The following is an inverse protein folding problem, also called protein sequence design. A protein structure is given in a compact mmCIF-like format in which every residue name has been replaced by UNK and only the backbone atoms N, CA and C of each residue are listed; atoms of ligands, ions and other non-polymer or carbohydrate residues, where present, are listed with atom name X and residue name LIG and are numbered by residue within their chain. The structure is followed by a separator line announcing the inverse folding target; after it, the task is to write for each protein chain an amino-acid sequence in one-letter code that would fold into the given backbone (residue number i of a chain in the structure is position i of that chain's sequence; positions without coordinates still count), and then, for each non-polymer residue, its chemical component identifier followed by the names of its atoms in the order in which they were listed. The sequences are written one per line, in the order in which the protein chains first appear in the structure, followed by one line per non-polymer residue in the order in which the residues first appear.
data_IF_945912877090
#
_entry.id   IF_945912877090
#
_cell.length_a   1.000
_cell.length_b   1.000
_cell.length_c   1.000
_cell.angle_alpha   90.00
_cell.angle_beta   90.00
_cell.angle_gamma   90.00
#
_symmetry.space_group_name_H-M   'P 1'
#
loop_
_entity.id
_entity.type
_entity.pdbx_description
1 polymer ?
#
# COMPACT_ATOMS: atom_id res chain seq x y z
N UNK A 1 3.64 -13.66 28.47
CA UNK A 1 4.40 -12.46 27.32
C UNK A 1 3.00 -12.21 26.67
N UNK A 2 1.99 -12.15 26.46
CA UNK A 2 0.90 -11.77 25.71
C UNK A 2 0.20 -10.96 26.36
N UNK A 3 0.75 -10.77 27.83
CA UNK A 3 0.17 -9.27 28.99
C UNK A 3 0.95 -8.26 28.63
N UNK A 4 2.15 -8.33 28.47
CA UNK A 4 2.79 -6.63 28.16
C UNK A 4 3.02 -5.92 26.63
N UNK A 5 2.25 -6.74 25.92
CA UNK A 5 1.58 -6.06 24.70
C UNK A 5 0.45 -5.29 25.07
N UNK A 6 -0.90 -5.93 25.96
CA UNK A 6 -2.28 -5.14 26.07
C UNK A 6 -1.89 -4.44 26.66
N UNK A 7 -0.49 -3.79 28.20
CA UNK A 7 -0.40 -3.31 28.61
C UNK A 7 -0.06 -1.84 27.96
N UNK A 8 0.78 -1.80 27.03
CA UNK A 8 1.31 -0.75 25.95
C UNK A 8 0.45 -0.30 25.44
N UNK A 9 -1.04 -1.03 24.66
CA UNK A 9 -1.77 -0.68 23.88
C UNK A 9 -2.57 0.29 24.91
N UNK A 10 -2.70 -0.09 25.82
CA UNK A 10 -3.80 0.47 26.94
C UNK A 10 -3.36 1.66 27.59
N UNK A 11 -1.63 1.86 27.87
CA UNK A 11 -0.95 2.83 27.98
C UNK A 11 -1.05 3.99 26.54
N UNK A 12 -0.97 4.13 26.02
CA UNK A 12 -1.23 4.57 24.46
C UNK A 12 -2.29 5.04 24.67
N UNK A 13 -3.37 4.41 24.52
CA UNK A 13 -5.16 4.38 24.52
C UNK A 13 -5.26 5.80 25.87
N UNK A 14 -4.95 5.58 26.77
CA UNK A 14 -4.76 6.20 27.83
C UNK A 14 -3.89 7.81 28.10
N UNK A 15 -3.24 7.99 27.07
CA UNK A 15 -1.61 9.05 27.22
C UNK A 15 -2.97 9.53 26.25
N UNK A 16 -3.46 9.32 25.29
CA UNK A 16 -4.29 10.02 24.06
C UNK A 16 -5.87 10.47 24.84
N UNK A 17 -6.52 9.78 25.80
CA UNK A 17 -7.14 10.29 26.41
C UNK A 17 -7.26 11.75 26.75
N UNK A 18 -6.03 12.34 27.06
CA UNK A 18 -5.78 13.73 27.82
C UNK A 18 -6.00 15.01 26.41
N UNK A 19 -5.81 14.21 25.00
CA UNK A 19 -6.08 15.35 24.34
C UNK A 19 -7.48 14.66 23.53
N UNK A 20 -8.43 16.00 23.34
CA UNK A 20 -9.67 16.06 22.72
C UNK A 20 -9.80 14.87 21.25
N UNK A 21 -10.80 13.89 21.91
CA UNK A 21 -10.66 12.92 20.77
C UNK A 21 -11.19 13.93 19.53
N UNK A 22 -10.43 13.44 18.42
CA UNK A 22 -11.55 14.13 16.99
C UNK A 22 -10.91 13.65 15.83
N UNK A 23 -11.45 13.68 15.45
CA UNK A 23 -11.45 12.62 13.93
C UNK A 23 -10.12 13.59 13.05
N UNK A 24 -9.58 14.63 13.48
CA UNK A 24 -8.58 15.29 12.11
C UNK A 24 -7.46 14.81 13.42
N UNK A 25 -7.16 14.12 14.17
CA UNK A 25 -6.00 13.91 15.63
C UNK A 25 -5.83 12.52 15.34
N UNK A 26 -6.88 12.11 14.21
CA UNK A 26 -6.52 10.61 14.21
C UNK A 26 -5.73 10.13 12.70
N UNK A 27 -5.38 11.27 12.11
CA UNK A 27 -4.40 11.70 10.85
C UNK A 27 -3.25 12.02 11.36
N UNK A 28 -2.46 11.52 10.72
CA UNK A 28 -1.00 11.09 11.54
C UNK A 28 0.02 12.05 10.75
N UNK A 29 0.00 12.72 9.98
CA UNK A 29 0.76 14.31 9.88
C UNK A 29 0.08 15.31 9.83
N UNK A 30 1.48 16.27 10.15
CA UNK A 30 1.37 17.51 10.75
C UNK A 30 0.77 18.87 9.95
N UNK A 31 1.28 18.93 8.65
CA UNK A 31 0.68 19.89 7.44
C UNK A 31 1.24 19.33 6.24
N UNK A 32 0.30 19.99 5.44
CA UNK A 32 0.34 19.87 3.64
C UNK A 32 0.53 21.24 3.33
N UNK A 33 1.44 21.19 1.97
CA UNK A 33 1.72 22.57 1.58
C UNK A 33 1.20 22.55 0.08
N UNK A 34 1.00 23.78 -0.53
CA UNK A 34 0.15 23.75 -1.84
C UNK A 34 0.79 23.20 -3.06
N UNK A 35 2.17 22.85 -2.87
CA UNK A 35 3.19 22.30 -3.55
C UNK A 35 2.84 20.45 -3.43
N UNK A 36 2.55 20.25 -2.47
CA UNK A 36 2.49 19.12 -2.10
C UNK A 36 3.53 18.06 -0.88
N UNK A 37 4.60 18.97 -0.37
CA UNK A 37 5.32 18.78 0.30
C UNK A 37 4.42 18.62 2.02
N UNK A 38 4.12 17.20 2.31
CA UNK A 38 3.74 16.69 3.54
C UNK A 38 4.96 16.57 4.83
N UNK A 39 4.91 17.44 5.90
CA UNK A 39 5.41 17.04 7.45
C UNK A 39 4.66 16.33 7.67
N UNK A 40 5.28 14.74 8.09
CA UNK A 40 4.52 14.06 8.78
C UNK A 40 5.04 13.46 10.42
N UNK A 41 6.44 13.33 10.66
CA UNK A 41 6.60 14.19 11.86
C UNK A 41 7.94 15.26 12.12
N UNK A 42 8.66 15.50 13.04
CA UNK A 42 9.67 16.75 13.22
C UNK A 42 10.88 16.68 11.74
N UNK A 43 11.13 15.40 11.70
CA UNK A 43 12.36 15.12 10.79
C UNK A 43 11.77 14.15 9.71
N UNK A 44 10.50 13.96 9.65
CA UNK A 44 9.95 13.12 8.49
C UNK A 44 8.88 13.82 7.22
N UNK A 45 9.73 14.00 5.78
CA UNK A 45 9.08 14.43 4.82
C UNK A 45 8.16 13.59 3.66
N UNK A 46 7.06 14.13 3.00
CA UNK A 46 7.19 13.63 1.62
C UNK A 46 6.47 13.82 0.64
N UNK A 47 6.62 13.83 -0.36
CA UNK A 47 5.96 14.21 -1.52
C UNK A 47 5.23 12.57 -2.72
N UNK A 48 4.37 13.00 -3.33
CA UNK A 48 3.17 11.90 -3.77
C UNK A 48 3.44 12.48 -5.52
N UNK A 49 3.25 10.82 -6.14
CA UNK A 49 3.58 11.48 -7.65
C UNK A 49 2.03 10.05 -8.23
N UNK A 50 1.61 10.68 -9.32
CA UNK A 50 0.56 9.80 -10.27
C UNK A 50 1.26 8.84 -10.71
N UNK A 51 1.31 7.68 -11.13
CA UNK A 51 1.64 6.86 -11.84
C UNK A 51 0.56 6.97 -13.41
N UNK A 52 1.20 7.00 -14.55
CA UNK A 52 0.66 6.73 -15.39
C UNK A 52 0.30 5.21 -16.04
N UNK A 53 -0.45 4.62 -16.91
CA UNK A 53 -0.72 3.22 -16.90
C UNK A 53 0.05 2.79 -18.08
N UNK A 54 0.48 1.43 -18.34
CA UNK A 54 1.16 0.69 -19.37
C UNK A 54 0.39 -0.66 -19.59
N UNK A 55 1.00 -0.94 -21.16
CA UNK A 55 -0.06 -2.14 -21.16
C UNK A 55 0.46 -3.51 -20.75
N UNK A 56 0.46 -3.71 -19.49
CA UNK A 56 1.13 -4.99 -18.93
C UNK A 56 0.94 -6.56 -18.90
N UNK A 57 -0.78 -6.30 -19.43
CA UNK A 57 -1.22 -7.55 -19.79
C UNK A 57 -1.30 -8.07 -21.21
N UNK A 58 -0.79 -7.01 -21.76
CA UNK A 58 -1.27 -7.51 -23.40
C UNK A 58 0.67 -6.77 -24.07
N UNK A 59 1.46 -6.63 -22.73
CA UNK A 59 2.88 -6.95 -23.27
C UNK A 59 3.39 -8.43 -23.60
N UNK A 60 4.11 -8.73 -24.39
CA UNK A 60 5.13 -9.48 -24.48
C UNK A 60 6.06 -10.17 -23.48
N UNK A 61 6.59 -11.30 -23.27
CA UNK A 61 7.21 -11.72 -22.14
C UNK A 61 8.42 -10.80 -21.96
N UNK A 62 8.87 -10.54 -23.15
CA UNK A 62 10.37 -9.91 -23.05
C UNK A 62 9.68 -8.10 -22.27
N UNK A 63 9.21 -7.79 -23.29
CA UNK A 63 8.62 -6.33 -22.52
C UNK A 63 8.17 -6.50 -20.88
N UNK A 64 7.59 -7.63 -20.66
CA UNK A 64 7.31 -7.77 -19.08
C UNK A 64 8.15 -7.89 -18.17
N UNK A 65 9.47 -8.41 -18.99
CA UNK A 65 10.85 -8.73 -18.05
C UNK A 65 11.02 -7.47 -17.90
N UNK A 66 11.51 -6.37 -18.56
CA UNK A 66 12.29 -5.03 -19.01
C UNK A 66 11.26 -4.19 -17.84
N UNK A 67 9.99 -4.37 -17.69
CA UNK A 67 9.10 -3.92 -16.98
C UNK A 67 9.42 -4.14 -15.16
N UNK A 68 9.55 -5.21 -15.24
CA UNK A 68 9.92 -5.59 -13.61
C UNK A 68 11.69 -5.37 -13.40
N UNK A 69 12.24 -5.90 -14.36
CA UNK A 69 13.93 -5.20 -13.95
C UNK A 69 14.04 -3.52 -14.04
N UNK A 70 12.94 -2.40 -14.86
CA UNK A 70 13.54 -1.50 -14.38
C UNK A 70 12.91 -0.86 -12.94
N UNK A 71 11.18 -1.57 -12.86
CA UNK A 71 10.64 -1.87 -11.47
C UNK A 71 11.71 -2.28 -10.45
N UNK A 72 12.27 -2.92 -10.67
CA UNK A 72 13.76 -3.51 -9.57
C UNK A 72 14.87 -2.99 -9.40
N UNK A 73 15.07 -1.74 -10.71
CA UNK A 73 16.35 -0.94 -10.08
C UNK A 73 15.39 0.46 -9.69
N UNK A 74 14.26 0.81 -9.99
CA UNK A 74 13.81 2.08 -9.17
C UNK A 74 13.49 1.05 -7.29
N UNK A 75 13.26 0.09 -7.10
CA UNK A 75 13.28 -0.39 -5.68
C UNK A 75 15.10 -0.14 -5.27
N UNK A 76 15.61 -0.27 -6.21
CA UNK A 76 17.37 0.10 -5.86
C UNK A 76 18.22 0.85 -6.17
N UNK A 77 17.04 2.16 -6.15
CA UNK A 77 17.84 3.40 -6.60
C UNK A 77 17.46 4.46 -5.21
N UNK A 78 16.54 3.82 -4.39
CA UNK A 78 16.02 4.36 -2.71
C UNK A 78 17.32 4.20 -1.88
N UNK A 79 17.50 5.29 -1.32
CA UNK A 79 18.66 5.25 0.08
C UNK A 79 17.85 4.88 1.28
N UNK A 80 18.68 4.46 2.27
CA UNK A 80 18.28 3.81 3.64
C UNK A 80 17.46 5.21 4.48
N UNK A 81 17.49 6.32 3.95
CA UNK A 81 16.39 7.55 4.70
C UNK A 81 15.27 7.55 3.82
N UNK A 82 15.29 7.13 2.25
CA UNK A 82 14.00 6.90 2.36
C UNK A 82 13.18 5.91 1.74
N UNK A 83 11.18 6.04 2.33
CA UNK A 83 10.66 5.29 2.28
C UNK A 83 9.98 5.18 1.17
N UNK A 84 9.43 4.13 0.91
CA UNK A 84 8.38 4.48 -0.41
C UNK A 84 6.80 3.66 -0.45
N UNK A 85 6.35 4.20 -0.44
CA UNK A 85 4.60 3.61 -0.41
C UNK A 85 4.48 3.34 -1.91
N UNK A 86 3.85 2.75 -2.32
CA UNK A 86 2.92 2.32 -3.56
C UNK A 86 1.85 2.27 -3.35
N UNK A 87 0.32 3.43 -3.61
CA UNK A 87 -0.44 3.25 -3.24
C UNK A 87 -1.55 3.14 -4.81
N UNK A 88 -2.69 1.96 -4.66
CA UNK A 88 -3.39 1.62 -5.84
C UNK A 88 -4.77 1.64 -5.26
N UNK A 89 -5.32 2.40 -6.43
CA UNK A 89 -6.96 3.10 -6.18
C UNK A 89 -7.84 2.17 -6.66
N UNK A 90 -8.52 1.31 -6.73
CA UNK A 90 -9.55 1.20 -7.65
C UNK A 90 -11.14 1.00 -7.50
N UNK A 91 -11.57 2.36 -8.05
CA UNK A 91 -12.93 2.97 -7.61
C UNK A 91 -13.99 2.54 -8.85
N UNK A 92 -14.78 2.54 -8.30
CA UNK A 92 -15.92 2.76 -9.24
C UNK A 92 -15.93 3.96 -10.27
N UNK A 93 -16.44 3.64 -11.29
CA UNK A 93 -16.37 4.88 -11.90
C UNK A 93 -17.77 5.52 -11.72
N UNK A 94 -17.86 7.12 -11.33
CA UNK A 94 -18.83 7.52 -10.91
C UNK A 94 -19.81 7.44 -12.21
N UNK A 95 -21.06 7.87 -12.35
CA UNK A 95 -22.36 7.81 -13.45
C UNK A 95 -22.32 9.29 -13.86
N UNK A 96 -21.65 11.12 -12.82
CA UNK A 96 -20.83 11.80 -13.69
C UNK A 96 -19.89 12.10 -14.53
N UNK A 97 -19.15 11.16 -14.49
CA UNK A 97 -17.73 10.97 -15.03
C UNK A 97 -18.23 10.18 -16.53
N UNK A 98 -19.57 9.94 -17.22
CA UNK A 98 -20.05 9.43 -18.22
C UNK A 98 -20.92 11.06 -18.81
N UNK A 99 -21.32 11.96 -18.07
CA UNK A 99 -21.76 13.07 -18.74
C UNK A 99 -20.77 13.82 -20.14
N UNK A 100 -19.77 13.48 -19.58
CA UNK A 100 -18.41 14.15 -20.76
C UNK A 100 -18.51 13.35 -21.68
N UNK A 101 -18.32 11.98 -21.94
CA UNK A 101 -18.72 11.43 -22.93
C UNK A 101 -19.66 10.94 -23.51
N UNK A 102 -21.07 11.65 -23.20
CA UNK A 102 -22.27 11.32 -23.76
C UNK A 102 -22.30 12.81 -24.21
N UNK A 103 -23.15 11.99 -25.98
CA UNK A 103 -23.98 13.73 -26.37
C UNK A 103 -25.10 14.06 -26.22
N UNK A 104 -24.85 15.60 -26.10
CA UNK A 104 -26.24 16.18 -25.86
C UNK A 104 -27.09 16.33 -27.20
N UNK A 105 -28.53 16.08 -26.63
CA UNK A 105 -29.37 16.11 -27.65
C UNK A 105 -29.76 17.63 -28.19
N UNK A 106 -28.86 17.82 -29.65
CA UNK A 106 -29.47 19.23 -30.16
C UNK A 106 -30.49 19.29 -31.23
N UNK A 107 -31.22 18.74 -31.53
CA UNK A 107 -32.48 19.07 -32.52
C UNK A 107 -31.82 19.01 -33.84
N UNK A 108 -30.74 18.51 -34.12
CA UNK A 108 -30.44 18.92 -35.10
C UNK A 108 -30.44 17.75 -36.79
N UNK A 109 -31.12 16.96 -36.31
CA UNK A 109 -31.57 15.84 -37.17
C UNK A 109 -30.93 14.17 -36.47
N UNK A 110 -29.81 14.71 -35.91
CA UNK A 110 -28.65 13.17 -35.58
C UNK A 110 -29.07 12.65 -34.23
N UNK A 111 -29.96 13.13 -33.55
CA UNK A 111 -30.14 12.93 -32.32
C UNK A 111 -30.72 11.35 -31.73
N UNK A 112 -30.97 10.34 -33.06
CA UNK A 112 -31.52 9.00 -33.00
C UNK A 112 -29.92 8.46 -32.72
N UNK A 113 -28.83 8.95 -33.79
CA UNK A 113 -27.59 8.52 -33.12
C UNK A 113 -26.87 8.46 -32.17
N UNK A 114 -27.21 10.09 -31.50
CA UNK A 114 -26.80 10.18 -30.27
C UNK A 114 -27.45 9.38 -29.17
N UNK A 115 -28.61 9.33 -29.15
CA UNK A 115 -29.31 8.48 -28.19
C UNK A 115 -29.02 6.73 -28.44
N UNK A 116 -28.43 6.56 -29.70
CA UNK A 116 -27.73 5.08 -29.85
C UNK A 116 -26.75 4.48 -29.30
N UNK A 117 -25.50 6.17 -29.16
CA UNK A 117 -24.45 5.85 -28.96
C UNK A 117 -24.44 5.70 -27.57
N UNK A 118 -25.32 6.94 -26.89
CA UNK A 118 -25.46 7.23 -25.56
C UNK A 118 -26.19 5.55 -25.21
N UNK A 119 -26.65 5.20 -25.68
CA UNK A 119 -27.82 3.55 -25.30
C UNK A 119 -26.56 2.58 -25.44
N UNK A 120 -25.54 2.52 -26.02
CA UNK A 120 -24.42 1.48 -26.06
C UNK A 120 -23.28 1.83 -25.19
N UNK A 121 -23.00 3.09 -24.70
CA UNK A 121 -22.16 3.61 -23.72
C UNK A 121 -22.69 3.07 -22.57
N UNK A 122 -23.96 3.15 -21.99
CA UNK A 122 -24.86 2.90 -20.77
C UNK A 122 -25.11 1.36 -20.33
N UNK A 123 -25.46 0.38 -21.91
CA UNK A 123 -24.58 -0.98 -22.08
C UNK A 123 -23.24 -1.32 -21.56
N UNK A 124 -22.66 -1.03 -22.08
CA UNK A 124 -20.77 -1.01 -21.76
C UNK A 124 -20.80 -0.99 -20.82
N UNK A 125 -21.39 0.06 -19.97
CA UNK A 125 -20.86 0.45 -18.58
C UNK A 125 -21.69 -0.52 -17.67
N UNK A 126 -22.69 -0.56 -18.26
CA UNK A 126 -23.53 -1.88 -17.17
C UNK A 126 -23.22 -2.87 -17.00
N UNK A 127 -22.47 -3.50 -18.35
CA UNK A 127 -21.90 -4.86 -17.69
C UNK A 127 -20.97 -4.70 -16.62
N UNK A 128 -20.81 -5.31 -15.61
CA UNK A 128 -19.87 -5.28 -14.52
C UNK A 128 -18.55 -4.70 -14.31
N UNK A 129 -17.93 -5.36 -15.19
CA UNK A 129 -16.35 -5.62 -16.04
C UNK A 129 -16.08 -4.15 -15.62
N UNK A 130 -16.39 -3.23 -16.20
CA UNK A 130 -15.85 -1.90 -16.65
C UNK A 130 -16.05 -0.35 -16.24
N UNK A 131 -16.69 -0.86 -14.90
CA UNK A 131 -17.26 0.29 -13.92
C UNK A 131 -16.28 1.04 -13.13
N UNK A 132 -14.84 -0.09 -13.29
CA UNK A 132 -13.55 0.26 -11.84
C UNK A 132 -12.79 0.90 -12.97
N UNK A 133 -11.99 1.99 -12.31
CA UNK A 133 -10.78 2.82 -12.73
C UNK A 133 -9.88 2.66 -11.38
N UNK A 134 -8.51 2.22 -12.05
CA UNK A 134 -7.29 1.85 -11.23
C UNK A 134 -6.38 3.25 -11.42
N UNK A 135 -6.19 3.78 -10.05
CA UNK A 135 -5.54 5.03 -10.02
C UNK A 135 -4.43 4.52 -8.95
N UNK A 136 -2.81 5.46 -9.45
CA UNK A 136 -1.92 4.69 -8.75
C UNK A 136 -0.97 5.81 -8.40
N UNK A 137 -0.56 5.69 -7.37
CA UNK A 137 0.02 6.58 -6.86
C UNK A 137 1.85 6.15 -5.93
N UNK A 138 2.56 7.04 -6.26
CA UNK A 138 3.93 6.64 -5.69
C UNK A 138 4.00 7.93 -4.69
N UNK A 139 4.17 7.27 -3.03
CA UNK A 139 4.97 8.79 -2.34
C UNK A 139 6.10 8.22 -1.76
N UNK A 140 7.03 9.28 -2.01
CA UNK A 140 8.63 9.11 -1.52
C UNK A 140 8.71 10.17 0.01
N UNK A 141 9.51 8.86 1.22
CA UNK A 141 9.28 10.02 2.16
C UNK A 141 10.96 9.71 2.40
N UNK A 142 11.34 11.56 2.80
CA UNK A 142 12.90 11.09 3.40
C UNK A 142 12.92 11.67 4.95
N UNK A 143 13.78 11.63 5.19
CA UNK A 143 14.25 11.75 6.54
C UNK A 143 15.62 12.84 7.34
N UNK A 144 14.75 14.02 7.36
CA UNK A 144 15.61 15.11 7.57
C UNK A 144 14.42 16.38 8.76
N UNK A 145 15.27 17.16 9.00
CA UNK A 145 14.35 18.11 10.19
C UNK A 145 14.47 19.82 9.28
N UNK A 146 15.06 20.02 7.87
CA UNK A 146 14.77 21.23 7.52
C UNK A 146 13.81 20.90 5.95
N UNK A 147 13.02 21.55 5.74
CA UNK A 147 12.24 21.76 5.02
C UNK A 147 12.67 21.95 3.69
N UNK A 148 13.44 22.68 3.26
CA UNK A 148 14.38 22.96 2.08
C UNK A 148 15.28 21.44 1.50
N UNK A 149 15.56 21.38 2.51
CA UNK A 149 16.38 20.18 2.61
C UNK A 149 15.69 18.24 1.76
N UNK A 150 14.53 18.65 2.60
CA UNK A 150 13.74 17.58 2.31
C UNK A 150 12.84 17.55 0.83
N UNK A 151 12.82 19.06 0.27
CA UNK A 151 12.44 19.47 -0.95
C UNK A 151 13.50 19.03 -2.23
N UNK A 152 14.39 18.33 -1.90
CA UNK A 152 16.02 19.08 -2.86
C UNK A 152 15.90 17.05 -2.74
N UNK A 153 15.89 16.58 -1.67
CA UNK A 153 16.26 15.38 -1.49
C UNK A 153 15.05 14.73 -2.32
N UNK A 154 13.83 14.75 -2.14
CA UNK A 154 12.90 14.23 -2.51
C UNK A 154 12.54 14.70 -4.31
N UNK A 155 13.53 16.16 -4.35
CA UNK A 155 13.12 16.11 -6.31
C UNK A 155 14.43 15.16 -6.95
N UNK A 156 15.69 14.95 -6.18
CA UNK A 156 16.77 14.46 -6.65
C UNK A 156 16.43 13.08 -6.84
N UNK A 157 15.78 12.46 -5.99
CA UNK A 157 14.76 11.01 -6.05
C UNK A 157 13.81 10.65 -6.84
N UNK A 158 13.19 11.51 -6.97
CA UNK A 158 12.03 11.84 -7.89
C UNK A 158 12.31 11.58 -9.40
N UNK A 159 13.58 12.57 -9.72
CA UNK A 159 14.13 12.47 -10.81
C UNK A 159 14.70 11.30 -11.67
N UNK A 160 15.68 10.71 -10.40
CA UNK A 160 15.99 9.35 -11.42
C UNK A 160 14.77 8.41 -11.00
N UNK A 161 13.41 8.57 -10.28
CA UNK A 161 12.52 7.23 -10.80
C UNK A 161 11.55 7.82 -12.21
N UNK A 162 11.74 8.83 -12.46
CA UNK A 162 10.84 9.40 -13.57
C UNK A 162 11.72 8.93 -15.38
N UNK A 163 13.13 9.62 -14.75
CA UNK A 163 13.92 8.81 -15.93
C UNK A 163 13.69 7.45 -16.07
N UNK A 164 13.35 6.54 -14.88
CA UNK A 164 13.26 5.18 -15.65
C UNK A 164 12.00 4.87 -16.11
N UNK A 165 10.94 5.27 -15.47
CA UNK A 165 9.37 5.53 -15.75
C UNK A 165 9.07 5.58 -17.56
N UNK A 166 10.04 6.83 -17.67
CA UNK A 166 10.14 7.48 -18.38
C UNK A 166 10.56 6.89 -19.96
N UNK A 167 11.63 5.58 -19.50
CA UNK A 167 11.98 4.62 -20.66
C UNK A 167 11.03 3.43 -21.08
N UNK A 168 9.96 3.34 -20.02
CA UNK A 168 8.77 2.29 -20.50
C UNK A 168 7.27 3.40 -20.97
N UNK A 169 7.79 4.61 -21.01
CA UNK A 169 6.86 5.28 -21.56
C UNK A 169 5.25 5.68 -20.30
N UNK A 170 5.92 5.35 -19.34
CA UNK A 170 5.08 5.47 -18.06
C UNK A 170 4.60 6.77 -17.99
N UNK A 171 3.74 7.57 -17.31
CA UNK A 171 4.32 8.67 -17.03
C UNK A 171 3.53 8.92 -15.75
N UNK A 172 4.86 9.98 -14.86
CA UNK A 172 5.64 9.87 -13.45
C UNK A 172 5.00 11.41 -13.31
N UNK A 173 3.92 11.70 -12.29
CA UNK A 173 3.37 13.50 -12.61
C UNK A 173 3.52 13.66 -10.92
N UNK A 174 4.50 15.12 -10.42
CA UNK A 174 3.99 15.01 -8.92
C UNK A 174 2.82 15.80 -8.81
N UNK A 175 2.41 15.45 -7.44
CA UNK A 175 0.93 15.73 -7.39
C UNK A 175 0.72 17.54 -5.91
N UNK A 176 0.32 18.42 -6.69
CA UNK A 176 0.11 19.35 -5.90
C UNK A 176 -0.70 19.30 -4.40
N UNK A 177 -0.89 19.89 -3.64
CA UNK A 177 -1.33 19.73 -2.21
C UNK A 177 -3.13 19.30 -2.28
N UNK A 178 -3.69 20.08 -3.19
CA UNK A 178 -5.30 20.23 -3.43
C UNK A 178 -5.44 18.69 -4.46
N UNK A 179 -4.65 18.08 -5.19
CA UNK A 179 -4.70 16.70 -5.78
C UNK A 179 -4.24 15.44 -4.49
N UNK A 180 -3.13 15.91 -3.89
CA UNK A 180 -3.12 15.08 -2.49
C UNK A 180 -4.07 14.71 -1.63
N UNK A 181 -4.68 15.70 -1.41
CA UNK A 181 -5.94 16.06 -0.09
C UNK A 181 -7.32 15.42 -0.91
N UNK A 182 -7.11 15.61 -2.02
CA UNK A 182 -8.28 14.36 -3.03
C UNK A 182 -8.10 13.03 -2.84
N UNK A 183 -7.13 12.76 -2.34
CA UNK A 183 -6.84 11.06 -2.27
C UNK A 183 -7.04 10.94 -1.09
N UNK A 184 -7.65 11.44 -0.39
CA UNK A 184 -7.62 11.39 1.37
C UNK A 184 -9.00 11.90 1.07
N UNK A 185 -9.63 12.43 0.42
CA UNK A 185 -11.52 12.60 0.32
C UNK A 185 -12.11 10.97 -0.55
N UNK A 186 -11.40 10.99 -0.99
CA UNK A 186 -11.64 9.36 -2.19
C UNK A 186 -11.68 8.14 -0.74
N UNK A 187 -10.40 8.34 -0.03
CA UNK A 187 -10.24 6.84 1.05
C UNK A 187 -10.99 7.20 1.94
N UNK A 188 -10.92 8.15 2.65
CA UNK A 188 -12.10 8.83 4.14
C UNK A 188 -13.45 9.15 4.13
N UNK A 189 -13.87 10.02 2.76
CA UNK A 189 -15.22 9.88 2.47
C UNK A 189 -16.02 9.64 1.34
N UNK A 190 -15.30 8.62 0.31
CA UNK A 190 -15.44 8.33 -1.14
C UNK A 190 -16.37 9.30 -2.21
N UNK A 191 -15.88 10.59 -1.43
CA UNK A 191 -15.92 11.66 -2.43
C UNK A 191 -14.47 12.21 -3.43
N UNK A 192 -15.11 11.97 -4.49
CA UNK A 192 -13.84 12.58 -5.63
C UNK A 192 -13.91 13.38 -6.45
N UNK A 193 -14.15 15.02 -5.28
CA UNK A 193 -14.06 15.91 -5.79
C UNK A 193 -13.75 16.69 -4.29
N UNK A 194 -13.07 17.79 -4.58
CA UNK A 194 -12.63 19.25 -3.51
C UNK A 194 -13.59 20.41 -4.14
N UNK A 195 -14.54 21.13 -3.16
CA UNK A 195 -14.63 22.01 -2.78
C UNK A 195 -14.32 22.86 -1.28
N UNK A 196 -13.22 23.02 -1.79
CA UNK A 196 -11.81 24.39 -1.29
C UNK A 196 -10.76 24.54 -1.49
N UNK A 197 -10.19 25.48 -1.69
CA UNK A 197 -8.88 26.06 -1.77
C UNK A 197 -8.06 26.14 -0.43
N UNK A 198 -6.56 26.43 -0.65
CA UNK A 198 -5.23 26.83 0.14
C UNK A 198 -5.88 28.22 0.46
N UNK A 199 -6.86 29.01 -0.05
CA UNK A 199 -7.26 30.59 0.61
C UNK A 199 -8.51 30.06 1.85
N UNK A 200 -9.20 29.44 1.32
CA UNK A 200 -10.17 28.92 2.20
C UNK A 200 -9.19 28.31 3.76
N UNK A 201 -8.38 27.27 3.76
CA UNK A 201 -7.92 26.77 4.24
C UNK A 201 -6.98 27.97 5.46
N UNK A 202 -6.32 29.01 4.46
CA UNK A 202 -5.84 30.07 4.99
C UNK A 202 -6.65 30.94 5.55
N UNK A 203 -7.67 31.50 5.85
CA UNK A 203 -8.93 32.43 5.67
C UNK A 203 -9.26 31.48 7.20
N UNK A 204 -10.19 30.32 7.13
CA UNK A 204 -10.73 29.56 8.16
C UNK A 204 -9.50 29.40 9.62
N UNK A 205 -8.21 29.40 9.39
CA UNK A 205 -7.49 29.22 10.57
C UNK A 205 -7.45 27.66 11.04
N UNK A 206 -7.86 26.89 10.02
CA UNK A 206 -7.93 25.45 10.29
C UNK A 206 -6.99 24.58 9.67
N UNK A 207 -6.51 23.69 9.46
CA UNK A 207 -5.20 22.69 9.34
C UNK A 207 -6.28 21.95 8.04
N UNK A 208 -5.28 21.00 7.07
CA UNK A 208 -5.39 20.49 5.56
C UNK A 208 -6.57 19.48 6.20
N UNK A 209 -6.09 18.91 7.42
CA UNK A 209 -6.74 17.26 8.09
C UNK A 209 -8.39 17.88 7.99
N UNK A 210 -8.39 19.29 9.03
CA UNK A 210 -10.18 19.29 9.04
C UNK A 210 -11.03 19.59 7.75
N UNK A 211 -10.41 19.64 6.45
CA UNK A 211 -11.01 19.46 5.54
C UNK A 211 -11.10 17.66 5.03
N UNK A 212 -10.36 16.81 4.91
CA UNK A 212 -10.31 15.63 4.58
C UNK A 212 -10.57 14.73 5.47
N UNK A 213 -11.19 15.08 7.30
CA UNK A 213 -11.46 14.08 8.09
C UNK A 213 -12.43 13.77 7.83
N UNK A 214 -13.22 12.63 7.96
CA UNK A 214 -14.47 12.03 8.00
C UNK A 214 -15.14 12.62 9.27
N UNK A 215 -16.11 12.93 9.44
CA UNK A 215 -17.20 13.55 10.37
C UNK A 215 -17.70 12.72 11.45
N UNK A 216 -17.42 11.44 11.02
CA UNK A 216 -17.73 10.55 12.76
C UNK A 216 -16.51 8.86 12.02
N UNK A 217 -15.94 8.71 13.32
CA UNK A 217 -14.36 7.77 13.07
C UNK A 217 -14.35 7.22 14.32
N UNK A 218 -14.82 5.92 14.47
CA UNK A 218 -14.75 4.91 15.22
C UNK A 218 -13.95 3.57 15.51
N UNK A 219 -12.72 3.20 16.12
CA UNK A 219 -12.17 2.32 16.07
C UNK A 219 -12.40 1.10 16.71
N UNK A 220 -12.73 0.05 16.22
CA UNK A 220 -13.31 -1.12 16.84
C UNK A 220 -12.08 -2.10 16.79
N UNK A 221 -12.34 -3.19 17.10
CA UNK A 221 -11.41 -4.25 17.83
C UNK A 221 -10.66 -4.74 16.44
N UNK A 222 -11.60 -5.11 15.06
CA UNK A 222 -11.05 -5.72 13.66
C UNK A 222 -11.45 -4.94 12.22
N UNK A 223 -12.20 -3.98 12.72
CA UNK A 223 -12.76 -2.91 11.91
C UNK A 223 -12.49 -1.42 12.69
N UNK A 224 -13.39 -0.72 11.27
CA UNK A 224 -13.85 1.31 11.60
C UNK A 224 -15.02 1.21 11.31
N UNK A 225 -15.47 2.30 11.82
CA UNK A 225 -16.90 2.86 11.52
C UNK A 225 -16.34 4.61 11.11
N UNK A 226 -16.90 4.50 9.58
CA UNK A 226 -16.13 5.63 8.65
C UNK A 226 -17.62 6.40 8.60
N UNK A 227 -17.89 7.32 8.67
CA UNK A 227 -19.42 8.25 8.95
C UNK A 227 -20.53 7.26 8.75
N UNK A 228 -21.15 6.56 7.74
CA UNK A 228 -22.20 5.36 7.57
C UNK A 228 -21.96 4.73 7.64
N UNK A 229 -20.38 4.35 7.23
CA UNK A 229 -19.76 2.93 6.91
C UNK A 229 -18.73 2.18 7.43
N UNK A 230 -18.78 1.16 7.10
CA UNK A 230 -17.83 0.07 7.71
C UNK A 230 -17.05 -0.40 6.94
N UNK A 231 -15.43 0.14 7.35
CA UNK A 231 -14.16 0.03 6.91
C UNK A 231 -13.55 -0.95 7.39
N UNK A 232 -12.06 -2.17 6.79
CA UNK A 232 -10.97 -2.91 7.54
C UNK A 232 -10.36 -2.61 6.45
N UNK A 233 -8.79 -2.76 7.26
CA UNK A 233 -7.93 -3.20 6.69
C UNK A 233 -7.17 -4.33 7.42
N UNK A 234 -6.73 -5.23 6.13
CA UNK A 234 -6.17 -6.49 5.73
C UNK A 234 -4.45 -6.47 5.71
N UNK A 235 -3.38 -7.51 5.98
CA UNK A 235 -2.55 -6.94 5.60
C UNK A 235 -1.63 -8.56 5.15
N UNK A 236 -0.69 -8.66 4.69
CA UNK A 236 -0.24 -9.74 4.05
C UNK A 236 0.69 -10.30 5.40
N UNK A 237 -0.03 -11.61 5.66
CA UNK A 237 0.51 -12.25 7.02
C UNK A 237 2.05 -13.22 6.63
N UNK A 238 1.44 -13.53 5.35
CA UNK A 238 2.85 -14.53 4.76
C UNK A 238 2.59 -14.52 3.26
N UNK A 239 3.56 -14.66 2.76
CA UNK A 239 4.39 -14.32 1.39
C UNK A 239 4.65 -15.83 0.79
N UNK A 240 4.71 -16.80 -0.09
CA UNK A 240 5.21 -17.56 -0.67
C UNK A 240 6.88 -17.28 -1.08
N UNK A 241 7.37 -17.93 -1.10
CA UNK A 241 8.76 -18.38 -1.24
C UNK A 241 8.93 -17.61 -2.92
N UNK A 242 8.00 -17.48 -4.04
CA UNK A 242 8.27 -17.08 -4.60
C UNK A 242 6.71 -16.04 -5.36
N UNK A 243 7.06 -14.86 -5.15
CA UNK A 243 5.71 -13.76 -5.38
C UNK A 243 5.64 -13.72 -7.20
N UNK A 244 4.09 -14.12 -7.06
CA UNK A 244 3.60 -13.98 -8.81
C UNK A 244 3.34 -12.23 -9.25
N UNK A 245 3.84 -11.99 -10.49
CA UNK A 245 2.76 -10.41 -10.83
C UNK A 245 1.80 -10.64 -10.65
N UNK A 246 0.89 -12.30 -10.83
CA UNK A 246 -0.56 -11.27 -10.70
C UNK A 246 -1.30 -11.46 -9.55
N UNK A 247 -0.57 -11.30 -8.29
CA UNK A 247 -1.18 -10.74 -7.18
C UNK A 247 -2.19 -9.58 -6.94
N UNK A 248 -1.51 -8.61 -7.54
CA UNK A 248 -2.32 -7.20 -7.52
C UNK A 248 -3.28 -7.32 -8.38
N UNK A 249 -3.40 -7.69 -9.58
CA UNK A 249 -4.48 -8.32 -10.63
C UNK A 249 -5.47 -9.19 -9.64
N UNK A 250 -5.08 -10.06 -8.91
CA UNK A 250 -6.21 -10.57 -8.72
C UNK A 250 -6.67 -10.37 -7.97
N UNK A 251 -6.52 -9.35 -6.56
CA UNK A 251 -6.94 -8.73 -6.03
C UNK A 251 -8.09 -7.48 -6.35
N UNK A 252 -7.25 -7.16 -7.28
CA UNK A 252 -8.25 -5.67 -8.23
C UNK A 252 -9.83 -6.60 -8.89
N UNK A 253 -9.25 -7.38 -9.86
CA UNK A 253 -10.77 -8.50 -10.38
C UNK A 253 -11.54 -8.91 -9.13
N UNK A 254 -11.45 -8.31 -8.18
CA UNK A 254 -12.66 -8.90 -7.18
C UNK A 254 -14.06 -8.41 -7.64
N UNK A 255 -14.02 -7.35 -8.11
CA UNK A 255 -14.83 -5.82 -8.29
C UNK A 255 -15.66 -5.97 -6.80
N UNK A 256 -14.90 -4.98 -6.21
CA UNK A 256 -15.03 -4.62 -5.20
C UNK A 256 -13.98 -2.73 -5.09
N UNK A 257 -14.68 -2.25 -4.12
CA UNK A 257 -13.59 -1.09 -4.10
C UNK A 257 -13.30 -0.80 -3.17
N UNK A 258 -11.75 -0.88 -3.44
CA UNK A 258 -10.50 -0.94 -2.73
C UNK A 258 -8.79 -0.10 -2.76
N UNK A 259 -8.47 -0.11 -2.07
CA UNK A 259 -7.15 0.46 -1.84
C UNK A 259 -6.25 -0.61 -1.41
N UNK A 260 -4.82 -1.21 -2.13
CA UNK A 260 -4.06 -1.37 -2.12
C UNK A 260 -2.63 -0.67 -1.72
N UNK A 261 -1.84 -0.53 -0.66
CA UNK A 261 -0.63 0.11 -0.73
C UNK A 261 0.15 -0.84 0.37
N UNK A 262 1.01 -0.70 -0.58
CA UNK A 262 2.67 -1.76 -0.78
C UNK A 262 3.87 -0.31 -0.01
N UNK A 263 3.96 -0.84 0.84
CA UNK A 263 5.64 -0.11 2.10
C UNK A 263 6.45 -1.09 1.93
N UNK A 264 7.64 -0.18 1.50
CA UNK A 264 8.93 -0.72 1.42
C UNK A 264 10.15 0.29 1.63
N UNK A 265 10.99 -0.15 3.01
CA UNK A 265 11.89 0.54 3.42
C UNK A 265 13.19 -0.26 3.24
N UNK A 266 14.15 0.10 2.51
CA UNK A 266 15.81 -0.23 2.34
C UNK A 266 16.17 -0.43 3.47
N UNK A 267 16.71 -1.72 3.96
CA UNK A 267 17.77 -1.80 5.07
C UNK A 267 18.96 -1.40 4.62
N UNK A 268 20.42 -0.76 5.57
CA UNK A 268 21.66 -1.01 5.12
C UNK A 268 21.78 -2.25 5.25
N UNK A 269 22.99 -2.39 4.42
CA UNK A 269 23.66 -3.10 3.54
C UNK A 269 24.13 -3.98 4.61
N UNK A 270 25.03 -3.91 5.49
CA UNK A 270 25.67 -4.32 6.85
C UNK A 270 24.72 -4.85 7.88
N UNK A 271 23.15 -4.12 8.02
CA UNK A 271 22.10 -4.64 8.86
C UNK A 271 21.44 -5.70 8.06
N UNK A 272 21.25 -6.04 7.08
CA UNK A 272 20.50 -6.58 6.12
C UNK A 272 21.41 -8.15 6.61
N UNK A 273 22.80 -7.95 6.35
CA UNK A 273 23.63 -9.20 6.60
C UNK A 273 24.10 -9.71 7.76
N UNK A 274 23.68 -8.40 8.65
CA UNK A 274 23.26 -8.96 10.08
C UNK A 274 22.23 -9.66 10.30
N UNK A 275 21.09 -9.60 9.63
CA UNK A 275 19.71 -9.68 10.23
C UNK A 275 19.97 -11.37 9.67
N UNK A 276 19.91 -11.76 8.45
CA UNK A 276 20.39 -12.88 7.52
C UNK A 276 21.14 -13.91 8.52
N UNK A 277 22.12 -13.77 9.03
CA UNK A 277 23.18 -13.96 9.92
C UNK A 277 22.61 -14.63 11.12
N UNK A 278 21.36 -13.58 11.55
CA UNK A 278 20.91 -14.26 13.06
C UNK A 278 19.86 -14.87 12.31
N UNK A 279 19.23 -14.76 11.56
CA UNK A 279 18.16 -15.72 11.12
C UNK A 279 18.47 -17.42 10.63
N UNK A 280 19.59 -17.76 9.77
CA UNK A 280 20.46 -18.60 9.79
C UNK A 280 20.99 -19.26 10.79
N UNK A 281 21.46 -18.47 11.58
CA UNK A 281 21.74 -19.14 13.24
C UNK A 281 20.67 -19.68 14.05
N UNK A 282 19.60 -18.68 14.02
CA UNK A 282 18.36 -18.88 14.65
C UNK A 282 18.09 -20.60 13.76
N UNK A 283 18.01 -20.69 12.48
CA UNK A 283 17.33 -22.12 11.78
C UNK A 283 18.10 -22.72 12.41
N UNK A 284 19.83 -22.70 12.01
CA UNK A 284 20.81 -23.89 12.45
C UNK A 284 20.46 -24.40 13.78
N UNK A 285 20.05 -23.53 15.10
CA UNK A 285 20.11 -23.96 16.19
C UNK A 285 18.92 -24.84 16.41
N UNK A 286 17.80 -24.66 15.28
CA UNK A 286 16.50 -25.33 15.66
C UNK A 286 16.44 -26.28 14.98
N UNK A 287 17.08 -26.83 13.59
CA UNK A 287 17.16 -28.02 13.06
C UNK A 287 18.53 -28.65 13.99
N UNK A 288 19.13 -28.13 14.59
CA UNK A 288 20.19 -29.08 15.93
C UNK A 288 19.26 -29.97 16.86
N UNK A 289 18.26 -28.93 17.52
CA UNK A 289 17.65 -29.37 18.34
C UNK A 289 16.53 -29.81 17.85
N UNK A 290 16.04 -30.30 16.94
CA UNK A 290 14.82 -31.23 16.29
C UNK A 290 15.80 -32.33 15.92
N UNK A 291 16.68 -32.19 15.45
CA UNK A 291 17.73 -33.57 15.31
C UNK A 291 17.93 -34.14 16.67
N UNK A 292 18.68 -33.58 17.41
CA UNK A 292 18.71 -34.07 19.09
C UNK A 292 17.50 -34.63 19.43
N UNK A 293 16.05 -34.34 19.47
CA UNK A 293 14.91 -34.74 19.78
C UNK A 293 15.16 -35.94 19.15
N UNK A 294 14.98 -36.03 18.11
CA UNK A 294 14.65 -37.42 17.07
C UNK A 294 15.55 -38.56 16.97
N UNK A 295 16.81 -38.49 17.52
CA UNK A 295 17.78 -39.27 18.23
C UNK A 295 17.53 -39.40 19.18
N UNK A 296 16.79 -39.05 20.47
CA UNK A 296 16.60 -39.53 21.67
C UNK A 296 15.21 -40.31 21.51
N UNK A 297 14.37 -40.06 20.43
CA UNK A 297 13.03 -41.18 20.16
C UNK A 297 13.11 -42.07 19.48
N UNK A 298 14.78 -42.49 19.28
CA UNK A 298 15.18 -43.36 17.90
C UNK A 298 14.76 -43.02 16.30
N UNK A 299 14.17 -42.19 15.67
CA UNK A 299 14.58 -41.69 14.30
C UNK A 299 15.43 -41.09 14.06
N UNK A 300 15.67 -41.79 12.63
CA UNK A 300 16.91 -41.39 11.74
C UNK A 300 16.65 -39.89 12.01
N UNK A 301 17.81 -38.97 11.72
CA UNK A 301 18.25 -37.71 11.84
C UNK A 301 17.64 -36.72 10.64
N UNK A 302 17.72 -37.26 9.81
CA UNK A 302 17.18 -36.93 8.47
C UNK A 302 15.73 -36.59 8.34
N UNK A 303 14.39 -37.28 9.18
CA UNK A 303 13.46 -37.23 8.53
C UNK A 303 12.49 -36.00 9.96
N UNK A 304 13.46 -35.81 11.23
CA UNK A 304 13.36 -35.02 11.99
C UNK A 304 13.33 -33.54 11.79
N UNK A 305 13.43 -33.11 10.46
CA UNK A 305 13.88 -31.52 10.29
C UNK A 305 12.31 -31.38 10.09
N UNK A 306 12.02 -30.81 10.67
CA UNK A 306 10.44 -29.88 10.41
C UNK A 306 10.42 -28.78 8.88
N UNK A 307 9.30 -29.22 7.91
CA UNK A 307 9.97 -28.62 6.74
C UNK A 307 10.21 -26.79 6.74
N UNK A 308 9.28 -26.47 7.71
CA UNK A 308 9.77 -24.99 7.79
C UNK A 308 10.75 -24.65 8.37
N UNK A 309 11.77 -25.35 8.65
CA UNK A 309 13.23 -24.68 8.94
C UNK A 309 13.98 -25.24 7.73
N UNK A 310 13.77 -26.22 7.14
CA UNK A 310 14.47 -26.39 5.50
C UNK A 310 14.00 -25.08 4.56
N UNK A 311 12.61 -25.03 4.49
CA UNK A 311 12.18 -23.89 3.47
C UNK A 311 12.91 -22.11 3.76
N UNK A 312 12.88 -22.09 5.42
CA UNK A 312 13.35 -20.63 5.61
C UNK A 312 15.25 -20.75 5.66
N UNK A 313 15.95 -22.05 5.71
CA UNK A 313 16.82 -22.11 5.60
C UNK A 313 17.41 -22.03 4.17
N UNK A 314 16.56 -22.14 2.86
CA UNK A 314 17.07 -22.10 1.95
C UNK A 314 16.39 -20.70 1.23
N UNK A 315 15.67 -20.63 1.78
CA UNK A 315 15.12 -18.83 1.62
C UNK A 315 16.55 -18.00 2.16
N UNK A 316 16.79 -18.06 2.77
CA UNK A 316 17.90 -17.21 3.41
C UNK A 316 19.66 -17.77 2.87
N UNK A 317 19.97 -18.63 2.30
CA UNK A 317 20.38 -19.06 1.36
C UNK A 317 20.47 -17.94 0.34
N UNK A 318 19.40 -18.37 -0.59
CA UNK A 318 18.93 -17.23 -1.79
C UNK A 318 19.22 -15.94 -1.65
N UNK A 319 18.48 -15.70 -0.39
CA UNK A 319 19.09 -13.90 -0.25
C UNK A 319 20.24 -13.59 0.61
N UNK A 320 21.15 -14.57 0.75
CA UNK A 320 22.69 -14.10 0.56
C UNK A 320 23.32 -13.96 -0.66
N UNK A 321 22.54 -15.02 -1.76
CA UNK A 321 23.39 -14.55 -2.80
C UNK A 321 22.67 -13.52 -3.42
N UNK A 322 21.46 -13.18 -3.76
CA UNK A 322 20.50 -12.10 -3.93
C UNK A 322 21.42 -10.62 -3.57
N UNK A 323 22.01 -10.63 -2.49
CA UNK A 323 22.46 -9.07 -1.72
C UNK A 323 24.02 -9.41 -1.89
N UNK A 324 25.01 -10.43 -2.06
CA UNK A 324 26.29 -10.48 -2.81
C UNK A 324 26.00 -10.30 -4.02
N UNK A 325 25.78 -11.33 -4.94
CA UNK A 325 26.38 -11.61 -5.86
C UNK A 325 25.35 -10.69 -7.23
N UNK A 326 24.17 -10.31 -6.83
CA UNK A 326 23.16 -10.01 -7.54
C UNK A 326 22.97 -8.01 -7.32
N UNK A 327 23.28 -7.62 -6.83
CA UNK A 327 23.30 -5.87 -6.42
C UNK A 327 21.90 -5.71 -5.80
N UNK A 328 21.57 -6.65 -5.39
CA UNK A 328 20.13 -6.28 -4.59
C UNK A 328 19.47 -5.88 -3.51
N UNK A 329 18.66 -5.05 -2.86
CA UNK A 329 18.32 -4.87 -1.61
C UNK A 329 17.94 -5.80 -0.91
N UNK A 330 17.54 -5.33 0.81
CA UNK A 330 17.04 -6.35 1.49
C UNK A 330 15.80 -5.00 1.98
N UNK A 331 14.64 -5.20 2.41
CA UNK A 331 13.28 -4.11 2.21
C UNK A 331 13.07 -4.65 3.29
N UNK A 332 12.22 -3.53 4.57
CA UNK A 332 11.38 -3.53 5.00
C UNK A 332 10.10 -3.64 4.66
N UNK A 333 8.98 -4.46 4.40
CA UNK A 333 7.95 -4.15 3.80
C UNK A 333 6.30 -4.53 4.48
N UNK A 334 5.54 -4.40 4.17
CA UNK A 334 3.75 -4.32 4.36
C UNK A 334 3.34 -4.15 3.03
N UNK A 335 2.17 -4.78 2.33
CA UNK A 335 1.29 -4.67 1.89
C UNK A 335 -0.23 -4.80 2.43
N UNK A 336 -0.79 -3.80 2.67
CA UNK A 336 -2.39 -3.74 3.48
C UNK A 336 -3.48 -3.24 2.18
N UNK A 337 -4.54 -3.66 2.54
CA UNK A 337 -5.74 -3.90 1.58
C UNK A 337 -6.90 -3.04 2.66
N UNK A 338 -7.55 -2.22 1.89
CA UNK A 338 -8.44 -1.22 2.74
C UNK A 338 -9.58 -1.77 1.99
N UNK A 339 -10.74 -1.64 2.13
CA UNK A 339 -12.07 -1.75 1.29
C UNK A 339 -13.28 -1.30 2.93
N UNK A 340 -14.31 -0.70 1.94
CA UNK A 340 -15.40 0.02 2.56
C UNK A 340 -16.24 -1.08 2.53
N UNK A 341 -17.60 -0.93 2.87
CA UNK A 341 -18.74 -1.69 3.09
C UNK A 341 -20.04 -1.08 3.60
N UNK A 342 -21.42 -0.61 3.37
CA UNK A 342 -22.60 -0.05 3.66
C UNK A 342 -22.78 -0.75 5.06
N UNK A 343 -22.97 -2.51 5.29
CA UNK A 343 -22.92 -3.09 6.69
C UNK A 343 -21.61 -3.81 7.06
N UNK A 344 -21.85 -4.03 8.09
CA UNK A 344 -20.93 -4.92 8.63
C UNK A 344 -20.71 -6.66 7.80
N UNK A 345 -22.47 -6.66 7.57
CA UNK A 345 -22.04 -8.00 6.66
C UNK A 345 -21.73 -8.25 5.73
N UNK A 346 -21.97 -7.41 4.86
CA UNK A 346 -21.11 -7.17 3.21
C UNK A 346 -19.52 -7.02 3.53
N UNK A 347 -19.44 -6.39 4.70
CA UNK A 347 -17.87 -6.20 4.90
C UNK A 347 -17.19 -7.46 5.13
N UNK A 348 -18.08 -8.54 5.64
CA UNK A 348 -17.20 -9.52 6.32
C UNK A 348 -17.47 -10.62 4.85
N UNK A 349 -18.75 -10.19 3.91
CA UNK A 349 -18.17 -10.82 2.41
C UNK A 349 -17.28 -10.21 1.92
N UNK A 350 -17.00 -9.28 1.85
CA UNK A 350 -15.94 -8.18 0.95
C UNK A 350 -14.62 -9.09 1.44
N UNK A 351 -14.60 -9.32 2.93
CA UNK A 351 -13.19 -9.99 3.49
C UNK A 351 -12.89 -10.82 3.12
N UNK A 352 -14.11 -11.99 3.14
CA UNK A 352 -13.62 -13.61 2.64
C UNK A 352 -13.60 -13.22 1.10
N UNK A 353 -14.19 -12.16 0.40
CA UNK A 353 -13.79 -12.63 -1.36
C UNK A 353 -11.70 -12.47 -1.84
N UNK A 354 -11.68 -11.18 -1.05
CA UNK A 354 -10.22 -10.99 -1.10
C UNK A 354 -9.40 -12.08 -0.51
N UNK A 355 -9.72 -12.62 0.52
CA UNK A 355 -9.14 -13.32 0.62
C UNK A 355 -9.00 -14.68 0.45
N UNK A 356 -10.33 -14.96 -0.61
CA UNK A 356 -9.87 -16.25 -1.42
C UNK A 356 -9.44 -15.94 -2.97
N UNK A 357 -9.05 -14.32 -3.66
CA UNK A 357 -8.39 -14.12 -4.44
C UNK A 357 -7.21 -14.29 -4.01
N UNK A 358 -6.74 -13.68 -3.08
CA UNK A 358 -4.88 -13.91 -2.40
C UNK A 358 -5.04 -15.33 -2.25
N UNK A 359 -5.56 -16.51 -2.09
CA UNK A 359 -5.23 -17.54 -1.98
C UNK A 359 -4.77 -18.36 -2.90
N UNK A 360 -4.96 -17.60 -4.21
CA UNK A 360 -4.76 -18.46 -5.43
C UNK A 360 -3.25 -17.79 -5.64
N UNK A 361 -2.73 -16.96 -5.16
CA UNK A 361 -1.44 -16.95 -5.12
C UNK A 361 -0.48 -17.48 -3.88
N UNK A 362 -1.19 -18.50 -2.99
CA UNK A 362 -0.47 -18.77 -1.67
C UNK A 362 -0.14 -17.51 -0.60
N UNK A 363 -0.98 -16.29 -0.94
CA UNK A 363 -0.78 -15.81 0.00
C UNK A 363 -1.72 -15.25 1.16
N UNK A 364 -1.22 -15.33 2.66
CA UNK A 364 -2.63 -15.17 3.25
C UNK A 364 -2.49 -14.06 3.78
N UNK A 365 -3.72 -13.65 4.18
CA UNK A 365 -4.44 -12.32 4.50
C UNK A 365 -4.71 -12.19 5.69
N UNK A 366 -4.07 -11.51 6.96
CA UNK A 366 -5.18 -11.38 8.27
C UNK A 366 -5.46 -9.64 8.55
N UNK A 367 -6.69 -9.73 9.54
CA UNK A 367 -7.11 -8.35 9.84
C UNK A 367 -6.09 -7.58 11.04
N UNK A 368 -5.74 -6.62 10.93
CA UNK A 368 -5.09 -5.86 11.76
C UNK A 368 -5.88 -5.29 13.80
N UNK A 369 -5.92 -7.19 13.98
CA UNK A 369 -6.37 -6.76 15.27
C UNK A 369 -6.18 -5.73 15.92
N UNK A 370 -6.92 -4.71 16.81
CA UNK A 370 -6.53 -3.52 17.83
C UNK A 370 -5.12 -2.46 17.34
N UNK A 371 -5.49 -2.40 15.99
CA UNK A 371 -4.37 -1.29 15.14
C UNK A 371 -5.24 -1.05 14.06
N UNK A 372 -6.26 -0.54 14.30
CA UNK A 372 -7.37 -0.06 13.04
C UNK A 372 -6.70 1.39 12.95
N UNK A 373 -6.37 2.19 13.87
CA UNK A 373 -5.72 3.53 13.69
C UNK A 373 -4.89 3.55 13.03
N UNK A 374 -3.92 2.76 13.36
CA UNK A 374 -2.29 2.47 12.63
C UNK A 374 -2.31 2.28 11.01
N UNK A 375 -3.32 1.07 11.12
CA UNK A 375 -3.65 0.42 9.87
C UNK A 375 -4.32 1.44 8.61
N UNK A 376 -5.20 2.20 9.18
CA UNK A 376 -6.18 3.07 8.55
C UNK A 376 -4.84 4.39 8.00
N UNK A 377 -4.02 4.82 8.72
CA UNK A 377 -2.80 5.93 8.28
C UNK A 377 -1.85 5.18 7.28
N UNK A 378 -1.63 3.85 7.42
CA UNK A 378 -0.49 3.13 6.22
C UNK A 378 -0.89 3.35 5.19
N UNK A 379 -2.44 3.36 5.45
CA UNK A 379 -3.57 2.72 3.77
C UNK A 379 -3.39 4.63 3.17
N UNK A 380 -3.78 6.09 4.14
CA UNK A 380 -3.21 7.07 3.52
C UNK A 380 -2.12 7.71 3.05
N UNK A 381 -1.96 8.55 1.78
CA UNK A 381 -1.19 8.83 1.13
C UNK A 381 0.10 9.53 2.11
N UNK A 382 0.73 9.37 3.53
CA UNK A 382 1.34 9.64 4.00
C UNK A 382 2.93 9.38 3.95
N UNK A 383 3.16 7.75 3.34
CA UNK A 383 4.61 7.36 2.70
C UNK A 383 5.53 6.66 4.12
N UNK A 384 4.99 6.49 5.00
CA UNK A 384 4.90 5.58 6.24
C UNK A 384 4.00 4.39 6.48
N UNK A 385 4.69 3.22 7.13
CA UNK A 385 3.68 2.48 7.83
C UNK A 385 3.63 2.56 9.49
N UNK A 386 2.43 2.91 9.67
CA UNK A 386 2.36 3.24 11.02
C UNK A 386 1.92 1.97 11.84
N UNK A 387 1.74 0.88 11.17
CA UNK A 387 1.39 -0.30 11.66
C UNK A 387 3.02 -0.84 11.97
N UNK A 388 4.12 -0.32 11.50
CA UNK A 388 5.68 -0.78 12.43
C UNK A 388 5.57 -0.92 13.36
N UNK A 389 4.86 -0.27 14.11
CA UNK A 389 4.97 -0.39 15.82
C UNK A 389 5.14 -1.61 16.49
N UNK A 390 4.85 -2.82 15.72
CA UNK A 390 5.18 -4.38 16.36
C UNK A 390 5.68 -5.06 14.54
N UNK A 391 6.73 -5.72 15.01
CA UNK A 391 7.63 -6.20 13.36
C UNK A 391 6.81 -7.16 13.17
N UNK A 392 5.96 -7.82 14.12
CA UNK A 392 4.44 -8.87 13.25
C UNK A 392 4.18 -8.62 12.18
N UNK A 393 3.81 -6.92 11.91
CA UNK A 393 3.40 -6.72 10.67
C UNK A 393 4.43 -6.60 9.33
N UNK A 394 5.64 -6.36 9.47
CA UNK A 394 6.44 -5.95 8.97
C UNK A 394 7.06 -7.44 7.97
N UNK A 395 7.28 -7.66 7.23
CA UNK A 395 8.22 -8.96 6.35
C UNK A 395 9.11 -8.46 5.64
N UNK A 396 10.50 -9.53 5.49
CA UNK A 396 11.62 -8.93 5.31
C UNK A 396 11.61 -9.40 3.27
N UNK A 397 11.83 -8.41 2.55
CA UNK A 397 11.78 -8.76 1.29
C UNK A 397 13.08 -8.50 0.47
N UNK A 398 13.13 -8.98 -0.49
CA UNK A 398 14.31 -8.45 -1.42
C UNK A 398 13.77 -7.70 -2.52
N UNK A 399 14.44 -7.13 -3.40
CA UNK A 399 14.25 -6.57 -4.61
C UNK A 399 13.74 -6.67 -5.24
N UNK A 400 14.10 -8.33 -5.89
CA UNK A 400 12.95 -9.35 -6.72
C UNK A 400 11.62 -9.33 -6.05
N UNK A 401 11.35 -9.69 -5.12
CA UNK A 401 10.15 -9.46 -4.43
C UNK A 401 9.01 -8.75 -4.70
N UNK A 402 9.45 -7.73 -4.54
CA UNK A 402 9.24 -6.47 -4.84
C UNK A 402 8.94 -5.87 -5.95
N UNK A 403 9.91 -6.13 -7.46
CA UNK A 403 9.83 -5.78 -8.24
C UNK A 403 8.66 -6.70 -8.88
N UNK A 404 8.21 -7.67 -8.70
CA UNK A 404 7.16 -8.31 -9.69
C UNK A 404 5.61 -7.94 -8.83
N UNK A 405 5.82 -6.87 -8.08
CA UNK A 405 4.69 -6.39 -7.49
C UNK A 405 4.47 -5.70 -8.10
N UNK A 406 3.84 -5.81 -9.78
CA UNK A 406 3.74 -4.50 -10.91
C UNK A 406 2.34 -4.25 -10.71
N UNK A 407 1.80 -2.36 -10.51
CA UNK A 407 0.79 -1.92 -10.59
C UNK A 407 -0.53 -1.84 -11.54
N UNK A 408 0.72 -2.49 -12.85
CA UNK A 408 0.30 -2.16 -14.52
C UNK A 408 -0.61 -3.60 -15.03
#
# INVERSE_FOLDING_TARGET
RVSRGLGDVYKRQRLRRTMTASTQNSLNYQWLTPDGLMKITNDQFSKTYRLGDTSYITATDDERIDIIETNADIFNSLDIDNDMQLLILNRRVESNSLSSIRYDLVGDGYDDYRKEYNAMINDRFSQEQNTFKVEKYLTITTQTDQDHQARRILDDTASVIESQYSGLGISFKELEGLDRLLIFRKLLRREGFIDFNYEDIAISGLSTRDFVAPNYLKFEKDHMKIDDCFARVMYVRQYPTFLNDKLIKNILDTGIELAISLHAKPYDTADALKKIKTVKSSVRREMIKSQKAAAKEGYGSDLAVGGKAVETSRETEKWTEELQDNDQKMFSGVMTIFFMADSLEELNIYTEQVQRSVRKNTVELDKCYLYQEESLNTILPIGIPFINVKRRFMRDMTTSNLATQVPF
#
